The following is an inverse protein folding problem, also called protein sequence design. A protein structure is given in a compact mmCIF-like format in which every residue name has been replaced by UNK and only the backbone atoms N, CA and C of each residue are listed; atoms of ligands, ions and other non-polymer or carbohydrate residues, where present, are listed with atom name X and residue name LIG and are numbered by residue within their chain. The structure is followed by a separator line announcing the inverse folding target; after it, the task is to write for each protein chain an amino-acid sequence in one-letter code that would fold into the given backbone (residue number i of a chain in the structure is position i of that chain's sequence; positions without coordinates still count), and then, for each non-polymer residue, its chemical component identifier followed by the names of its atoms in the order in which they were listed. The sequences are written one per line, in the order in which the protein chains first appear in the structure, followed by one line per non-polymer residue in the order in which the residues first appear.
data_IF_535217117379
#
_entry.id   IF_535217117379
#
_cell.length_a   1.000
_cell.length_b   1.000
_cell.length_c   1.000
_cell.angle_alpha   90.00
_cell.angle_beta   90.00
_cell.angle_gamma   90.00
#
_symmetry.space_group_name_H-M   'P 1'
#
loop_
_entity.id
_entity.type
_entity.pdbx_description
1 polymer ?
#
# COMPACT_ATOMS: atom_id res chain seq x y z
N UNK A 1 9.83 3.26 17.75
CA UNK A 1 9.05 3.33 16.32
C UNK A 1 9.34 3.19 15.27
N UNK A 2 8.99 2.09 14.80
CA UNK A 2 9.20 1.32 12.81
C UNK A 2 8.75 1.81 11.97
N UNK A 3 9.00 2.78 10.79
CA UNK A 3 8.41 2.84 9.56
C UNK A 3 9.50 2.31 8.63
N UNK A 4 8.07 1.83 7.65
CA UNK A 4 9.07 0.61 6.71
C UNK A 4 8.18 1.61 5.60
N UNK A 5 8.96 1.95 4.57
CA UNK A 5 8.24 2.42 3.39
C UNK A 5 8.55 0.68 2.30
N UNK A 6 6.80 0.49 1.87
CA UNK A 6 6.32 -1.05 1.44
C UNK A 6 6.46 -0.89 0.08
N UNK A 7 6.40 0.42 -0.31
CA UNK A 7 6.31 0.58 -2.32
C UNK A 7 6.26 -0.23 -3.20
N UNK A 8 7.45 -1.37 -2.74
CA UNK A 8 7.81 -2.19 -3.61
C UNK A 8 7.59 -3.12 -3.41
N UNK A 9 6.77 -3.94 -2.26
CA UNK A 9 6.12 -5.11 -1.86
C UNK A 9 4.92 -5.31 -1.28
N UNK A 10 4.53 -4.44 -1.19
CA UNK A 10 2.80 -3.95 -0.71
C UNK A 10 1.66 -4.64 -1.98
N UNK A 11 0.84 -5.54 -1.54
CA UNK A 11 0.02 -6.51 -3.11
C UNK A 11 0.78 -8.02 -2.96
N UNK A 12 1.87 -7.99 -3.06
CA UNK A 12 2.36 -9.52 -3.72
C UNK A 12 3.26 -10.42 -2.69
N UNK A 13 4.25 -9.46 -2.05
CA UNK A 13 4.83 -9.84 -0.81
C UNK A 13 4.39 -10.38 0.17
N UNK A 14 4.72 -11.65 1.27
CA UNK A 14 3.78 -11.85 2.32
C UNK A 14 2.24 -12.59 2.12
N UNK A 15 1.65 -13.13 3.21
CA UNK A 15 0.47 -13.39 3.26
C UNK A 15 -0.29 -12.41 2.79
N UNK A 16 -1.63 -13.17 2.05
CA UNK A 16 -2.43 -11.67 1.28
C UNK A 16 -2.08 -10.82 0.68
N UNK A 17 -0.60 -11.05 0.56
CA UNK A 17 0.05 -9.22 -0.06
C UNK A 17 0.21 -8.45 0.68
N UNK A 18 0.22 -8.93 2.31
CA UNK A 18 0.20 -7.62 3.14
C UNK A 18 1.59 -6.69 3.21
N UNK A 19 2.79 -7.88 2.78
CA UNK A 19 3.79 -6.79 2.46
C UNK A 19 5.09 -7.18 3.40
N UNK A 20 6.34 -6.33 2.87
CA UNK A 20 7.48 -6.84 3.65
C UNK A 20 7.04 -6.82 5.29
N UNK A 21 6.34 -6.14 5.91
CA UNK A 21 6.34 -6.38 7.62
C UNK A 21 6.02 -7.60 7.95
N UNK A 22 4.55 -8.07 7.27
CA UNK A 22 4.06 -9.59 7.48
C UNK A 22 5.14 -10.60 6.51
N UNK A 23 5.47 -10.39 5.87
CA UNK A 23 6.66 -11.43 5.54
C UNK A 23 7.49 -12.13 6.09
N UNK A 24 8.18 -11.35 7.06
CA UNK A 24 9.27 -11.47 8.47
C UNK A 24 8.70 -11.25 9.61
N UNK A 25 7.28 -11.47 9.37
CA UNK A 25 6.66 -11.33 10.78
C UNK A 25 7.28 -10.58 11.93
N UNK A 26 7.49 -9.08 11.38
CA UNK A 26 7.89 -7.91 12.14
C UNK A 26 6.48 -6.59 12.30
N UNK A 27 6.29 -5.83 13.23
CA UNK A 27 5.63 -5.97 13.92
C UNK A 27 6.00 -4.45 13.13
N UNK A 28 5.15 -3.26 12.05
CA UNK A 28 5.93 -2.17 11.69
C UNK A 28 4.52 -1.10 12.22
N UNK A 29 4.92 0.41 12.76
CA UNK A 29 3.97 1.16 13.65
C UNK A 29 3.73 2.28 12.26
N UNK A 30 4.24 2.53 11.53
CA UNK A 30 4.14 3.02 10.19
C UNK A 30 4.64 2.44 9.28
N UNK A 31 3.22 1.87 8.32
CA UNK A 31 3.60 1.82 6.42
C UNK A 31 3.37 2.71 5.66
N UNK A 32 4.76 3.06 4.79
CA UNK A 32 4.22 3.89 3.70
C UNK A 32 3.95 2.64 2.15
N UNK A 33 2.74 2.88 1.18
CA UNK A 33 2.80 2.28 0.23
C UNK A 33 2.43 3.26 -0.94
N UNK A 34 2.67 2.72 -2.67
CA UNK A 34 2.02 3.38 -3.61
C UNK A 34 1.02 2.44 -4.30
N UNK A 35 0.04 3.36 -4.94
CA UNK A 35 -1.08 2.34 -5.48
C UNK A 35 -0.66 2.39 -6.96
N UNK A 36 0.51 2.88 -7.38
CA UNK A 36 0.69 3.11 -8.55
C UNK A 36 2.30 1.92 -9.36
N UNK A 37 1.96 0.98 -8.48
CA UNK A 37 3.02 -0.56 -8.72
C UNK A 37 2.30 -1.73 -8.84
N UNK A 38 2.33 -2.59 -8.04
CA UNK A 38 2.25 -4.11 -8.32
C UNK A 38 0.66 -4.08 -7.90
N UNK A 39 -0.26 -2.91 -7.19
CA UNK A 39 -1.50 -2.95 -7.01
C UNK A 39 -2.06 -1.86 -7.86
N UNK A 40 -1.63 -1.88 -8.99
CA UNK A 40 -1.77 -1.01 -10.80
C UNK A 40 -2.91 -0.04 -10.64
N UNK A 41 -3.19 1.11 -9.81
CA UNK A 41 -3.68 1.92 -9.79
C UNK A 41 -3.21 3.15 -10.05
N UNK A 42 -2.47 3.07 -11.16
CA UNK A 42 -1.91 4.36 -11.72
C UNK A 42 -1.17 5.23 -11.12
N UNK A 43 -1.79 5.63 -10.20
CA UNK A 43 -0.84 6.86 -9.15
C UNK A 43 -1.15 6.94 -8.01
N UNK A 44 -0.50 7.76 -6.58
CA UNK A 44 -0.86 8.00 -5.59
C UNK A 44 0.25 6.74 -4.13
N UNK A 45 -0.65 7.41 -3.34
CA UNK A 45 0.01 6.33 -2.30
C UNK A 45 -0.73 6.30 -0.98
N UNK A 46 -0.43 5.51 0.09
CA UNK A 46 -1.24 5.88 1.08
C UNK A 46 0.13 5.64 2.57
N UNK A 47 -0.37 5.90 3.22
CA UNK A 47 -0.09 6.04 4.74
C UNK A 47 -0.76 5.47 6.11
N UNK A 48 -0.44 4.15 6.45
CA UNK A 48 -0.98 3.41 6.83
C UNK A 48 -0.47 3.30 8.86
N UNK A 49 -0.55 3.18 9.44
CA UNK A 49 -0.12 3.99 11.13
C UNK A 49 -1.27 4.01 12.20
N UNK A 50 -1.24 4.53 12.93
CA UNK A 50 -1.66 5.15 14.44
C UNK A 50 -2.87 5.89 14.14
N UNK A 51 -4.09 6.58 14.33
CA UNK A 51 -4.66 7.52 14.18
C UNK A 51 -4.34 8.49 14.18
N UNK A 52 -3.15 9.00 16.02
CA UNK A 52 -2.85 10.45 16.27
C UNK A 52 -1.41 10.66 14.93
N UNK A 53 -0.97 9.73 14.22
CA UNK A 53 -0.48 9.79 13.54
C UNK A 53 -0.82 10.73 11.81
N UNK A 54 -1.78 9.75 11.72
CA UNK A 54 -2.60 9.83 10.00
C UNK A 54 -2.93 11.71 10.40
N UNK A 55 -4.02 11.71 11.77
CA UNK A 55 -4.50 13.37 12.37
C UNK A 55 -3.15 14.51 11.98
N UNK A 56 -2.08 13.87 12.66
CA UNK A 56 -1.13 15.04 12.92
C UNK A 56 -0.21 15.05 11.26
N UNK A 57 -0.60 14.15 10.34
CA UNK A 57 -0.13 13.99 8.68
C UNK A 57 -0.81 14.87 8.03
N UNK A 58 -2.24 14.74 8.75
CA UNK A 58 -3.43 15.49 7.54
C UNK A 58 -3.34 17.36 7.52
N UNK A 59 -2.62 17.24 8.81
CA UNK A 59 -2.64 18.60 9.49
C UNK A 59 -1.23 19.44 9.26
N UNK A 60 -0.50 18.68 9.14
CA UNK A 60 1.38 18.94 8.87
C UNK A 60 2.02 18.88 7.52
N UNK A 61 1.42 17.41 7.08
CA UNK A 61 2.46 17.12 5.98
C UNK A 61 2.04 17.95 4.45
N UNK A 62 3.22 18.89 4.20
CA UNK A 62 3.19 19.74 3.27
C UNK A 62 2.69 18.94 1.93
N UNK A 63 3.10 18.15 1.48
CA UNK A 63 2.62 17.00 -0.08
C UNK A 63 1.12 17.15 0.31
N UNK A 64 0.80 16.58 1.49
CA UNK A 64 -0.99 16.30 1.74
C UNK A 64 -2.03 17.59 1.67
N UNK A 65 -1.08 18.70 2.01
CA UNK A 65 -1.87 19.55 2.38
C UNK A 65 -1.64 20.75 0.95
N UNK A 66 -0.84 20.83 0.32
CA UNK A 66 -0.92 21.85 -0.60
C UNK A 66 -0.34 20.79 -2.27
N UNK A 67 -0.92 19.23 -2.06
CA UNK A 67 -0.89 18.73 -3.11
C UNK A 67 -2.70 18.85 -3.44
N UNK A 68 -2.63 18.57 -5.27
CA UNK A 68 -3.95 18.14 -5.58
C UNK A 68 -4.38 16.94 -5.48
N UNK A 69 -5.92 16.60 -4.79
CA UNK A 69 -6.58 15.53 -4.74
C UNK A 69 -6.18 14.45 -5.50
N UNK A 70 -6.36 13.58 -5.36
CA UNK A 70 -6.08 11.97 -6.47
C UNK A 70 -7.96 12.15 -7.12
N UNK A 71 -7.86 11.83 -8.47
CA UNK A 71 -8.77 12.11 -9.30
C UNK A 71 -9.61 10.98 -8.50
N UNK A 72 -10.59 11.00 -8.22
CA UNK A 72 -12.16 9.74 -7.84
C UNK A 72 -12.06 8.59 -8.63
N UNK A 73 -11.75 8.59 -10.07
CA UNK A 73 -11.76 7.47 -10.80
C UNK A 73 -10.83 6.65 -10.07
N UNK A 74 -9.55 7.18 -9.71
CA UNK A 74 -8.30 6.48 -9.60
C UNK A 74 -8.51 6.08 -8.12
N UNK A 75 -9.21 6.56 -7.35
CA UNK A 75 -9.05 5.88 -5.98
C UNK A 75 -10.20 4.71 -5.92
N UNK A 76 -11.27 4.87 -6.75
CA UNK A 76 -12.23 4.31 -6.77
C UNK A 76 -11.65 2.69 -7.41
N UNK A 77 -10.73 2.55 -8.65
CA UNK A 77 -10.11 1.94 -8.87
C UNK A 77 -8.89 0.97 -7.85
N UNK A 78 -8.22 1.95 -7.08
CA UNK A 78 -7.58 1.72 -6.29
C UNK A 78 -8.08 0.54 -4.62
N UNK A 79 -9.71 1.16 -4.42
CA UNK A 79 -10.29 0.50 -3.68
C UNK A 79 -10.72 -1.06 -3.82
N UNK A 80 -10.75 -1.07 -5.46
CA UNK A 80 -11.05 -2.88 -5.90
C UNK A 80 -9.94 -3.54 -5.93
N UNK A 81 -8.73 -2.57 -6.28
CA UNK A 81 -7.07 -3.34 -6.45
C UNK A 81 -7.12 -4.11 -5.07
N UNK A 82 -7.14 -3.30 -3.80
CA UNK A 82 -7.45 -3.91 -2.64
C UNK A 82 -7.82 -4.59 -2.47
N UNK A 83 -9.46 -4.76 -2.52
CA UNK A 83 -10.24 -5.93 -2.66
C UNK A 83 -9.66 -7.13 -3.09
N UNK A 84 -9.55 -7.05 -4.65
CA UNK A 84 -8.88 -8.20 -5.74
C UNK A 84 -7.56 -8.57 -4.27
N UNK A 85 -6.51 -7.97 -4.78
CA UNK A 85 -5.18 -8.30 -3.20
C UNK A 85 -6.09 -9.17 -2.30
N UNK A 86 -6.24 -8.73 -1.47
CA UNK A 86 -7.02 -9.56 -0.30
C UNK A 86 -7.78 -10.87 -0.38
N UNK A 87 -7.71 -11.53 -1.87
CA UNK A 87 -8.11 -12.71 -1.79
C UNK A 87 -7.54 -13.40 -3.37
N UNK A 88 -6.62 -12.77 -4.17
CA UNK A 88 -6.46 -12.63 -5.19
C UNK A 88 -4.65 -14.06 -4.93
N UNK A 89 -4.65 -15.04 -4.02
CA UNK A 89 -3.82 -16.17 -4.10
C UNK A 89 -3.23 -16.74 -5.38
N UNK A 90 -4.04 -16.53 -6.31
CA UNK A 90 -3.70 -17.58 -7.30
C UNK A 90 -3.10 -17.09 -8.39
N UNK A 91 -3.05 -15.29 -8.27
CA UNK A 91 -2.28 -13.89 -8.94
C UNK A 91 -1.24 -14.62 -8.72
N UNK A 92 -0.53 -14.38 -7.22
CA UNK A 92 0.42 -13.94 -6.55
C UNK A 92 0.93 -15.28 -6.84
N UNK A 93 0.70 -16.15 -6.62
CA UNK A 93 1.48 -17.71 -7.62
C UNK A 93 2.03 -17.81 -8.71
N UNK A 94 1.03 -17.17 -9.29
CA UNK A 94 1.91 -17.12 -10.89
C UNK A 94 2.50 -16.23 -10.97
N UNK A 95 2.23 -15.15 -10.43
CA UNK A 95 3.81 -13.86 -10.35
C UNK A 95 4.80 -14.87 -9.66
N UNK A 96 4.79 -15.70 -8.79
CA UNK A 96 6.56 -16.31 -8.51
C UNK A 96 6.94 -17.21 -9.49
N UNK A 97 5.54 -18.31 -10.00
CA UNK A 97 6.35 -18.94 -10.73
C UNK A 97 6.73 -18.03 -12.14
N UNK A 98 6.46 -17.03 -12.58
CA UNK A 98 6.36 -16.67 -13.97
C UNK A 98 7.90 -15.89 -13.41
N UNK A 99 8.59 -15.89 -12.13
CA UNK A 99 9.81 -15.07 -11.61
C UNK A 99 10.72 -16.40 -11.20
N UNK A 100 10.42 -17.38 -11.27
CA UNK A 100 11.48 -18.04 -10.92
C UNK A 100 12.44 -19.12 -12.48
#
# INVERSE_FOLDING_TARGET
LLMVDDCHAAGFMGPAGAGTPQHFGVRADVVTGTLGKALGGALGGYIAGPQPVVDLLRQRARPYLFSNALPPAVVGAALVALEIVATADDLRQRLFANAA
#
